data_IF_711043242934
#
_entry.id   IF_711043242934
#
_cell.length_a   1.000
_cell.length_b   1.000
_cell.length_c   1.000
_cell.angle_alpha   90.00
_cell.angle_beta   90.00
_cell.angle_gamma   90.00
#
_symmetry.space_group_name_H-M   'P 1'
#
loop_
_entity.id
_entity.type
_entity.pdbx_description
1 polymer ?
#
# COMPACT_ATOMS: atom_id res chain seq x y z
N UNK A 1 -13.35 -66.46 -30.07
CA UNK A 1 -13.03 -65.40 -30.64
C UNK A 1 -13.51 -64.34 -29.44
N UNK A 2 -12.58 -63.79 -28.69
CA UNK A 2 -12.33 -62.94 -27.36
C UNK A 2 -11.20 -62.53 -26.71
N UNK A 3 -9.96 -62.25 -27.85
CA UNK A 3 -8.77 -61.61 -26.70
C UNK A 3 -8.42 -60.38 -27.69
N UNK A 4 -8.94 -59.93 -28.94
CA UNK A 4 -9.21 -59.14 -29.42
C UNK A 4 -9.52 -57.32 -29.03
N UNK A 5 -10.49 -57.68 -27.67
CA UNK A 5 -11.00 -56.62 -27.10
C UNK A 5 -10.16 -55.77 -26.50
N UNK A 6 -9.15 -56.71 -25.56
CA UNK A 6 -8.67 -56.16 -24.34
C UNK A 6 -7.19 -55.30 -24.59
N UNK A 7 -6.49 -55.37 -25.92
CA UNK A 7 -5.46 -54.66 -26.33
C UNK A 7 -5.76 -53.19 -26.48
N UNK A 8 -7.27 -53.03 -26.65
CA UNK A 8 -7.69 -51.34 -27.47
C UNK A 8 -7.48 -50.66 -25.71
N UNK A 9 -7.86 -50.70 -24.89
CA UNK A 9 -8.53 -49.53 -23.39
C UNK A 9 -6.45 -49.85 -23.29
N UNK A 10 -6.06 -51.03 -23.10
CA UNK A 10 -4.54 -50.11 -23.04
C UNK A 10 -3.89 -49.35 -23.55
N UNK A 11 -4.17 -49.18 -25.18
CA UNK A 11 -3.61 -48.06 -25.50
C UNK A 11 -4.30 -46.59 -25.77
N UNK A 12 -5.32 -46.89 -25.54
CA UNK A 12 -6.36 -45.46 -24.78
C UNK A 12 -5.97 -44.81 -23.78
N UNK A 13 -5.75 -45.81 -22.99
CA UNK A 13 -5.38 -44.94 -21.15
C UNK A 13 -3.73 -44.74 -21.33
N UNK A 14 -3.04 -45.64 -22.30
CA UNK A 14 -1.32 -44.42 -22.64
C UNK A 14 -1.27 -43.34 -23.97
N UNK A 15 -2.46 -42.79 -24.41
CA UNK A 15 -2.72 -41.42 -25.06
C UNK A 15 -2.96 -40.36 -23.91
N UNK A 16 -4.13 -40.72 -23.09
CA UNK A 16 -4.73 -39.68 -22.31
C UNK A 16 -3.27 -39.47 -20.86
N UNK A 17 -1.92 -40.07 -20.78
CA UNK A 17 -1.68 -40.09 -19.91
C UNK A 17 -0.31 -39.17 -20.40
N UNK A 18 -0.25 -38.58 -21.86
CA UNK A 18 0.46 -37.57 -22.99
C UNK A 18 -0.02 -36.33 -22.80
N UNK A 19 -1.16 -36.09 -22.12
CA UNK A 19 -1.54 -35.28 -21.85
C UNK A 19 -0.59 -33.86 -20.96
N UNK A 20 0.45 -33.08 -21.52
CA UNK A 20 0.83 -32.37 -20.45
C UNK A 20 0.16 -31.11 -19.65
N UNK A 21 -0.11 -31.63 -18.11
CA UNK A 21 -1.12 -30.54 -17.84
C UNK A 21 -0.14 -29.54 -18.10
N UNK A 22 -0.85 -28.38 -18.71
CA UNK A 22 -0.11 -26.90 -19.04
C UNK A 22 -0.59 -25.82 -17.71
N UNK A 23 -0.60 -26.56 -16.55
CA UNK A 23 -0.63 -25.90 -15.68
C UNK A 23 0.44 -25.90 -14.59
N UNK A 24 1.22 -24.54 -14.42
CA UNK A 24 2.31 -24.90 -13.35
C UNK A 24 2.20 -25.56 -12.18
N UNK A 25 0.49 -25.73 -11.67
CA UNK A 25 0.24 -26.10 -10.25
C UNK A 25 -1.07 -26.92 -10.63
N UNK A 26 -1.11 -28.28 -9.85
CA UNK A 26 -2.01 -28.89 -9.12
C UNK A 26 -3.14 -28.07 -8.67
N UNK A 27 -4.70 -28.32 -8.80
CA UNK A 27 -5.48 -27.75 -7.74
C UNK A 27 -5.40 -27.82 -6.68
N UNK A 28 -4.96 -28.93 -6.09
CA UNK A 28 -3.82 -28.71 -4.63
C UNK A 28 -2.81 -27.83 -4.50
N UNK A 29 -2.18 -27.98 -4.92
CA UNK A 29 -0.99 -27.29 -4.85
C UNK A 29 -1.26 -25.74 -4.61
N UNK A 30 -2.29 -25.34 -5.64
CA UNK A 30 -2.44 -23.80 -5.70
C UNK A 30 -2.95 -23.78 -4.76
N UNK A 31 -4.63 -24.23 -3.88
CA UNK A 31 -4.61 -23.93 -2.44
C UNK A 31 -3.67 -23.96 -1.51
N UNK A 32 -2.97 -24.59 -1.54
CA UNK A 32 -1.86 -24.92 -0.63
C UNK A 32 -1.00 -23.58 -0.72
N UNK A 33 -0.66 -22.88 -1.52
CA UNK A 33 -0.06 -21.78 -1.90
C UNK A 33 -0.56 -20.93 -2.00
N UNK A 34 -1.76 -20.16 -2.02
CA UNK A 34 -3.04 -19.05 -1.72
C UNK A 34 -2.93 -19.58 -0.04
N UNK A 35 -3.12 -20.86 0.91
CA UNK A 35 -3.00 -20.83 2.18
C UNK A 35 -1.78 -20.01 3.10
N UNK A 36 -0.59 -20.63 2.23
CA UNK A 36 0.59 -19.84 2.73
C UNK A 36 0.88 -18.66 2.70
N UNK A 37 0.65 -18.27 1.86
CA UNK A 37 0.67 -16.85 1.38
C UNK A 37 -0.22 -15.88 2.75
N UNK A 38 -1.48 -16.30 2.47
CA UNK A 38 -2.75 -15.93 3.18
C UNK A 38 -1.84 -15.85 4.54
N UNK A 39 -1.76 -17.23 5.24
CA UNK A 39 -1.24 -17.05 6.55
C UNK A 39 -0.20 -16.12 6.70
N UNK A 40 0.94 -15.86 6.30
CA UNK A 40 2.40 -14.62 5.76
C UNK A 40 1.86 -13.46 5.92
N UNK A 41 1.21 -13.23 4.87
CA UNK A 41 0.51 -11.57 5.12
C UNK A 41 -0.20 -11.43 6.35
N UNK A 42 -1.11 -12.08 7.13
CA UNK A 42 -1.53 -12.17 8.24
C UNK A 42 -0.72 -11.94 9.15
N UNK A 43 0.46 -12.44 9.57
CA UNK A 43 1.34 -12.40 10.64
C UNK A 43 2.17 -11.51 10.39
N UNK A 44 2.24 -10.62 8.73
CA UNK A 44 2.60 -9.05 8.48
C UNK A 44 2.15 -8.28 8.51
N UNK A 45 0.69 -8.56 8.51
CA UNK A 45 -0.36 -7.04 8.89
C UNK A 45 -0.15 -6.97 10.14
N UNK A 46 0.09 -8.13 11.50
CA UNK A 46 0.27 -7.74 12.71
C UNK A 46 1.96 -6.87 12.83
N UNK A 47 2.77 -7.38 12.43
CA UNK A 47 4.23 -6.77 12.35
C UNK A 47 4.00 -5.59 11.87
N UNK A 48 3.55 -4.82 11.27
CA UNK A 48 3.32 -3.63 10.37
C UNK A 48 2.47 -2.76 11.43
N UNK A 49 1.65 -3.23 11.72
CA UNK A 49 0.51 -2.53 12.79
C UNK A 49 1.28 -2.16 13.85
N UNK A 50 1.92 -3.61 14.86
CA UNK A 50 2.86 -2.93 15.95
C UNK A 50 4.04 -2.00 15.73
N UNK A 51 4.96 -2.36 14.45
CA UNK A 51 5.63 -1.29 13.82
C UNK A 51 5.28 0.25 13.80
N UNK A 52 4.12 0.26 12.90
CA UNK A 52 3.32 1.49 12.66
C UNK A 52 2.96 2.28 13.83
N UNK A 53 2.32 1.39 14.78
CA UNK A 53 1.88 2.16 16.20
C UNK A 53 3.08 2.57 17.07
N UNK A 54 4.07 2.07 17.09
CA UNK A 54 5.20 2.42 17.73
C UNK A 54 5.88 3.65 17.24
N UNK A 55 5.48 3.70 15.78
CA UNK A 55 6.93 4.81 15.23
C UNK A 55 5.92 6.06 15.20
N UNK A 56 4.14 6.06 15.09
CA UNK A 56 3.86 7.55 15.06
C UNK A 56 3.54 7.92 16.18
N UNK A 57 3.46 6.48 17.31
CA UNK A 57 2.97 7.72 18.74
C UNK A 57 4.83 8.41 19.33
N UNK A 58 5.92 7.51 19.05
CA UNK A 58 7.43 8.56 19.02
C UNK A 58 7.35 9.69 17.89
N UNK A 59 6.69 9.37 16.94
CA UNK A 59 7.24 10.90 16.01
C UNK A 59 5.69 11.87 16.45
N UNK A 60 4.53 11.69 17.11
CA UNK A 60 4.00 12.61 17.58
C UNK A 60 3.97 13.50 18.86
N UNK A 61 4.83 12.46 19.70
CA UNK A 61 5.62 13.03 20.84
C UNK A 61 6.76 13.59 21.34
N UNK A 62 7.42 13.66 19.95
CA UNK A 62 9.07 14.35 19.95
C UNK A 62 8.56 16.25 19.78
N UNK A 63 8.74 16.96 19.99
CA UNK A 63 8.78 18.45 19.93
C UNK A 63 9.28 18.39 18.95
N UNK A 64 8.26 19.21 17.40
CA UNK A 64 8.93 19.61 16.27
C UNK A 64 9.20 20.38 16.74
N UNK A 65 10.52 20.64 17.06
CA UNK A 65 11.59 22.09 16.96
C UNK A 65 11.39 22.79 15.84
N UNK A 66 10.58 23.53 15.60
CA UNK A 66 10.61 24.64 14.92
C UNK A 66 11.70 25.76 15.56
N UNK A 67 13.00 25.47 16.02
CA UNK A 67 14.13 26.53 15.82
C UNK A 67 13.43 27.50 14.86
N UNK A 68 13.35 28.86 15.72
CA UNK A 68 12.49 30.27 14.88
C UNK A 68 13.34 30.16 13.58
N UNK A 69 13.21 29.74 12.75
CA UNK A 69 14.65 30.00 11.38
C UNK A 69 14.31 31.49 10.75
N UNK A 70 15.49 32.06 10.99
CA UNK A 70 15.42 33.73 10.85
C UNK A 70 14.09 33.61 9.16
N UNK A 71 13.97 34.97 9.25
CA UNK A 71 13.00 35.49 7.86
C UNK A 71 13.93 35.64 6.61
N UNK A 72 14.86 34.71 6.44
CA UNK A 72 16.05 34.86 5.30
C UNK A 72 15.14 35.10 4.04
N UNK A 73 15.63 36.00 3.43
CA UNK A 73 15.29 36.74 2.42
C UNK A 73 15.01 35.64 0.86
N UNK A 74 15.39 34.45 0.95
CA UNK A 74 15.35 33.36 -0.06
C UNK A 74 14.10 32.31 0.59
N UNK A 75 13.45 32.67 2.01
CA UNK A 75 12.09 31.37 2.28
C UNK A 75 10.80 32.45 2.30
N UNK A 76 9.95 31.54 1.85
CA UNK A 76 8.36 32.32 1.55
C UNK A 76 8.64 33.19 0.49
N UNK A 77 9.48 32.85 -0.78
CA UNK A 77 9.07 34.21 -1.47
C UNK A 77 7.95 34.42 -2.26
N UNK A 78 7.37 35.41 -2.55
CA UNK A 78 6.35 35.40 -3.15
C UNK A 78 6.08 36.59 -4.07
N UNK A 79 6.06 36.24 -5.49
CA UNK A 79 6.15 37.20 -6.14
C UNK A 79 4.99 37.60 -7.15
N UNK A 80 3.74 36.29 -6.59
CA UNK A 80 2.65 36.36 -7.03
C UNK A 80 1.69 35.73 -5.76
N UNK A 81 0.41 36.12 -5.46
CA UNK A 81 -0.25 35.52 -4.48
C UNK A 81 -0.92 34.25 -5.72
N UNK A 82 -1.26 33.25 -4.16
CA UNK A 82 -1.84 32.08 -4.78
C UNK A 82 -2.96 32.10 -5.26
N UNK A 83 -3.46 30.80 -5.88
CA UNK A 83 -4.75 30.95 -6.38
C UNK A 83 -6.18 30.61 -5.29
N UNK A 84 -5.66 30.24 -3.95
CA UNK A 84 -6.99 30.18 -3.13
C UNK A 84 -7.19 31.30 -2.01
N UNK A 85 -8.21 31.39 -1.32
CA UNK A 85 -8.37 32.19 -0.16
C UNK A 85 -7.71 32.61 0.45
N UNK A 86 -5.96 32.04 1.26
CA UNK A 86 -5.09 32.35 1.64
C UNK A 86 -4.16 32.39 1.01
N UNK A 87 -4.32 33.25 0.23
CA UNK A 87 -3.18 33.30 -0.90
C UNK A 87 -1.35 33.10 -0.55
N UNK A 88 -1.38 33.48 0.87
CA UNK A 88 0.13 34.03 1.01
C UNK A 88 0.37 32.63 1.83
N UNK A 89 -0.43 31.83 2.21
CA UNK A 89 -0.50 30.54 2.70
C UNK A 89 0.32 29.23 1.63
N UNK A 90 1.23 28.64 1.79
CA UNK A 90 1.83 27.20 0.93
C UNK A 90 0.18 26.35 0.57
N UNK A 91 0.46 25.47 0.07
CA UNK A 91 -1.11 24.45 -0.03
C UNK A 91 -1.31 23.65 0.97
N UNK A 92 0.19 22.90 1.49
CA UNK A 92 -0.16 21.82 2.95
C UNK A 92 0.86 22.75 3.68
N UNK A 93 0.47 24.01 4.04
CA UNK A 93 1.14 25.03 5.41
C UNK A 93 -0.68 25.02 6.15
N UNK A 94 -0.74 24.00 6.69
CA UNK A 94 -2.12 24.20 7.59
C UNK A 94 -2.30 25.46 8.57
N UNK A 95 -1.15 25.37 9.07
CA UNK A 95 -1.32 26.26 10.78
C UNK A 95 -0.98 27.36 9.99
N UNK A 96 -0.44 27.82 8.75
CA UNK A 96 -0.71 29.35 8.14
C UNK A 96 -1.71 30.02 8.01
N UNK A 97 -2.65 28.82 7.56
CA UNK A 97 -4.08 28.51 7.34
C UNK A 97 -5.07 28.98 8.54
N UNK A 98 -5.00 28.42 8.88
CA UNK A 98 -5.69 28.09 10.60
C UNK A 98 -5.30 29.68 11.51
N UNK A 99 -4.30 30.22 11.18
CA UNK A 99 -3.73 31.46 11.71
C UNK A 99 -4.09 33.26 11.05
N UNK A 100 -4.49 32.42 9.52
CA UNK A 100 -4.98 33.54 9.09
C UNK A 100 -6.47 33.87 9.01
N UNK A 101 -7.45 32.62 8.98
CA UNK A 101 -8.52 32.56 9.44
C UNK A 101 -8.90 33.10 10.81
N UNK A 102 -8.34 32.61 11.48
CA UNK A 102 -8.22 32.87 12.75
C UNK A 102 -8.13 34.72 13.35
N UNK A 103 -6.88 35.30 12.60
CA UNK A 103 -6.75 36.63 11.93
C UNK A 103 -8.22 37.65 11.56
N UNK A 104 -8.53 36.94 10.41
CA UNK A 104 -9.72 36.83 9.96
C UNK A 104 -10.98 36.95 10.85
N UNK A 105 -11.61 36.21 11.26
CA UNK A 105 -12.62 36.32 12.34
C UNK A 105 -12.46 36.82 13.40
N UNK A 106 -10.86 37.59 13.83
CA UNK A 106 -11.11 38.21 15.04
C UNK A 106 -11.30 39.66 14.60
N UNK A 107 -11.14 40.15 13.29
CA UNK A 107 -11.31 41.48 12.61
C UNK A 107 -13.02 41.79 12.22
N UNK A 108 -13.65 40.47 11.73
CA UNK A 108 -15.33 40.00 11.83
C UNK A 108 -16.16 40.67 12.74
#
# INVERSE_FOLDING_TARGET
>A
MSLLTKGSRVMAQSLRAGARHMSSATEQEAKEQMHRWTTISKGMIGVVAVFTTYTVVDHLNHGHHHEEVPAYPYLKMRNKPFPWPESDCDWLDLDCREKARAAKKALD
#
